data_IF_123052878010
#
_entry.id   IF_123052878010
#
_cell.length_a   1.000
_cell.length_b   1.000
_cell.length_c   1.000
_cell.angle_alpha   90.00
_cell.angle_beta   90.00
_cell.angle_gamma   90.00
#
_symmetry.space_group_name_H-M   'P 1'
#
loop_
_entity.id
_entity.type
_entity.pdbx_description
1 polymer ?
#
# COMPACT_ATOMS: atom_id res chain seq x y z
N UNK A 1 -12.77 3.15 19.63
CA UNK A 1 -11.72 2.55 20.27
C UNK A 1 -10.59 3.67 21.01
N UNK A 2 -10.35 4.28 21.59
CA UNK A 2 -9.49 4.96 22.14
C UNK A 2 -8.33 5.33 21.40
N UNK A 3 -7.45 5.73 20.83
CA UNK A 3 -5.98 5.78 20.04
C UNK A 3 -4.94 5.51 20.28
N UNK A 4 -4.86 4.78 22.19
CA UNK A 4 -4.22 4.28 22.82
C UNK A 4 -4.07 3.18 23.74
N UNK A 5 -5.11 1.92 23.44
CA UNK A 5 -5.64 0.91 23.92
C UNK A 5 -4.95 -0.18 23.15
N UNK A 6 -4.60 -1.24 23.31
CA UNK A 6 -4.36 -2.70 22.50
C UNK A 6 -5.69 -3.22 22.32
N UNK A 7 -5.93 -3.73 20.97
CA UNK A 7 -6.89 -4.21 20.28
C UNK A 7 -7.77 -5.17 21.20
N UNK A 8 -8.62 -5.48 21.12
CA UNK A 8 -9.69 -6.79 21.70
C UNK A 8 -9.29 -7.98 20.46
N UNK A 9 -8.16 -8.40 21.17
CA UNK A 9 -7.76 -10.23 20.30
C UNK A 9 -9.44 -10.73 20.12
N UNK A 10 -10.13 -10.67 20.57
CA UNK A 10 -11.75 -11.60 20.82
C UNK A 10 -12.14 -10.59 19.59
N UNK A 11 -12.07 -9.77 19.52
CA UNK A 11 -12.48 -8.81 18.18
C UNK A 11 -12.36 -8.70 16.99
N UNK A 12 -10.96 -9.17 16.73
CA UNK A 12 -10.24 -8.85 15.46
C UNK A 12 -9.64 -10.52 14.63
N UNK A 13 -9.68 -11.34 16.08
CA UNK A 13 -9.17 -12.88 15.01
C UNK A 13 -9.54 -13.87 14.33
N UNK A 14 -11.12 -13.28 14.21
CA UNK A 14 -11.51 -13.80 12.97
C UNK A 14 -11.98 -13.12 11.60
N UNK A 15 -11.16 -11.76 11.52
CA UNK A 15 -10.50 -11.06 10.20
C UNK A 15 -8.94 -11.26 9.75
N UNK A 16 -8.40 -11.89 10.67
CA UNK A 16 -6.94 -11.39 10.65
C UNK A 16 -6.06 -12.94 10.98
N UNK A 17 -5.28 -13.35 10.45
CA UNK A 17 -4.02 -14.82 11.22
C UNK A 17 -3.31 -13.23 12.39
N UNK A 18 -2.61 -14.03 13.40
CA UNK A 18 -1.86 -13.48 14.56
C UNK A 18 -0.57 -12.58 13.74
N UNK A 19 -0.17 -13.51 12.85
CA UNK A 19 1.23 -12.22 12.46
C UNK A 19 0.68 -11.03 11.90
N UNK A 20 -1.17 -11.15 10.74
CA UNK A 20 -1.25 -10.37 10.53
C UNK A 20 -1.76 -8.89 11.52
N UNK A 21 -2.08 -9.55 12.82
CA UNK A 21 -2.64 -8.71 14.09
C UNK A 21 -1.21 -7.51 14.36
N UNK A 22 0.23 -8.61 14.22
CA UNK A 22 1.12 -8.09 14.27
C UNK A 22 1.30 -7.07 13.87
N UNK A 23 1.57 -7.23 12.60
CA UNK A 23 1.73 -6.33 11.49
C UNK A 23 1.06 -4.84 11.88
N UNK A 24 0.04 -4.97 11.72
CA UNK A 24 -1.03 -4.06 12.01
C UNK A 24 -1.05 -3.06 13.07
N UNK A 25 -0.92 -3.62 14.47
CA UNK A 25 -0.93 -3.58 15.31
C UNK A 25 0.73 -2.02 15.21
N UNK A 26 1.56 -2.59 14.89
CA UNK A 26 2.94 -2.18 14.28
C UNK A 26 2.94 -0.79 13.73
N UNK A 27 2.40 -0.98 12.24
CA UNK A 27 1.90 0.16 11.69
C UNK A 27 1.15 1.07 12.26
N UNK A 28 -0.38 0.80 12.94
CA UNK A 28 -1.14 1.73 13.62
C UNK A 28 -0.30 2.64 14.23
N UNK A 29 0.86 1.50 15.37
CA UNK A 29 1.62 1.82 16.45
C UNK A 29 0.57 2.22 17.79
N UNK A 30 0.12 1.52 17.78
CA UNK A 30 -0.60 0.81 18.57
C UNK A 30 -0.14 -0.48 19.87
N UNK A 31 -0.50 -0.92 20.66
CA UNK A 31 0.15 -2.39 21.35
C UNK A 31 -0.64 -3.32 20.87
N UNK A 32 -0.12 -3.94 20.76
CA UNK A 32 -0.57 -5.44 20.27
C UNK A 32 -1.15 -5.80 21.50
N UNK A 33 -2.05 -6.93 21.34
CA UNK A 33 -2.65 -7.42 21.87
C UNK A 33 -2.20 -8.69 23.17
N UNK A 34 -2.35 -8.82 24.05
CA UNK A 34 -1.66 -9.24 25.14
C UNK A 34 -1.17 -10.91 24.68
N UNK A 35 -2.01 -11.72 24.19
CA UNK A 35 -2.03 -12.74 23.51
C UNK A 35 -0.94 -13.11 22.67
N UNK A 36 -0.27 -11.45 21.72
CA UNK A 36 1.20 -11.37 20.64
C UNK A 36 1.53 -10.96 21.18
N UNK A 37 1.53 -10.23 22.12
CA UNK A 37 2.77 -9.07 22.79
C UNK A 37 4.32 -9.75 22.44
N UNK A 38 4.53 -11.03 22.35
CA UNK A 38 6.20 -11.19 22.42
C UNK A 38 6.62 -11.72 21.30
N UNK A 39 5.11 -12.10 20.41
CA UNK A 39 5.48 -12.72 18.99
C UNK A 39 6.39 -12.08 17.80
N UNK A 40 7.40 -12.70 17.28
CA UNK A 40 8.26 -12.13 16.41
C UNK A 40 7.37 -12.43 14.99
N UNK A 41 7.48 -11.00 14.48
CA UNK A 41 7.52 -11.30 13.07
C UNK A 41 8.35 -12.33 12.07
N UNK A 42 8.02 -13.54 11.92
CA UNK A 42 8.95 -13.96 10.58
C UNK A 42 8.95 -13.23 9.45
N UNK A 43 10.05 -12.86 9.33
CA UNK A 43 9.93 -12.40 8.03
C UNK A 43 10.77 -13.62 6.90
N UNK A 44 10.28 -12.72 5.61
CA UNK A 44 10.16 -14.13 4.33
C UNK A 44 11.50 -13.37 3.77
N UNK A 45 11.80 -14.48 2.75
CA UNK A 45 13.04 -13.86 1.58
C UNK A 45 12.92 -12.58 0.35
N UNK A 46 11.60 -13.28 0.14
CA UNK A 46 11.05 -12.57 -1.25
C UNK A 46 9.47 -12.73 -1.16
N UNK A 47 8.42 -11.88 -1.90
CA UNK A 47 7.19 -12.04 -2.21
C UNK A 47 6.50 -13.36 -2.75
N UNK A 48 7.07 -14.35 -3.00
CA UNK A 48 6.82 -15.80 -3.65
C UNK A 48 6.35 -16.52 -2.58
N UNK A 49 7.30 -16.35 -1.36
CA UNK A 49 6.73 -17.08 -0.46
C UNK A 49 6.48 -15.76 0.93
N UNK A 50 6.25 -14.94 0.60
CA UNK A 50 5.25 -13.72 1.46
C UNK A 50 3.86 -13.69 1.71
N UNK A 51 3.36 -15.29 1.35
CA UNK A 51 1.69 -15.54 1.62
C UNK A 51 1.90 -17.29 2.17
N UNK A 52 0.64 -17.54 2.69
CA UNK A 52 0.94 -18.82 3.15
C UNK A 52 0.07 -19.12 2.37
N UNK A 53 -0.23 -20.54 2.18
CA UNK A 53 -1.38 -21.51 1.90
C UNK A 53 -2.69 -21.28 1.74
N UNK A 54 -3.36 -20.72 2.81
CA UNK A 54 -4.52 -19.90 3.23
C UNK A 54 -5.03 -18.31 2.48
N UNK A 55 -3.66 -18.02 2.01
CA UNK A 55 -3.52 -17.14 1.71
C UNK A 55 -3.06 -15.78 2.91
N UNK A 56 -2.71 -16.09 4.09
CA UNK A 56 -2.64 -14.22 4.86
C UNK A 56 -1.02 -14.11 4.63
N UNK A 57 -1.27 -12.73 4.63
CA UNK A 57 0.10 -12.33 4.29
C UNK A 57 1.33 -12.31 5.49
N UNK A 58 2.40 -12.63 5.06
CA UNK A 58 3.39 -12.33 5.86
C UNK A 58 4.67 -11.26 5.75
N UNK A 59 5.24 -11.01 6.36
CA UNK A 59 6.22 -9.81 6.07
C UNK A 59 7.24 -10.41 5.46
N UNK A 60 7.91 -9.40 4.29
CA UNK A 60 9.08 -10.15 3.50
C UNK A 60 10.11 -8.87 3.08
N UNK A 61 11.47 -9.52 2.65
CA UNK A 61 12.53 -8.63 2.60
C UNK A 61 12.14 -7.88 1.26
N UNK A 62 12.34 -6.55 1.11
CA UNK A 62 12.31 -5.87 -0.18
C UNK A 62 14.13 -6.50 -1.24
N UNK A 63 13.29 -6.09 -2.63
CA UNK A 63 14.38 -5.85 -3.57
C UNK A 63 15.87 -5.38 -2.86
N UNK A 64 16.54 -5.56 -3.06
CA UNK A 64 18.23 -5.38 -2.67
C UNK A 64 18.07 -5.94 -1.05
N UNK A 65 17.38 -6.41 -0.38
CA UNK A 65 17.73 -6.83 0.87
C UNK A 65 17.33 -5.82 1.75
N UNK A 66 16.50 -4.72 1.48
CA UNK A 66 15.53 -3.80 2.51
C UNK A 66 14.60 -4.33 3.05
N UNK A 67 14.49 -3.87 4.22
CA UNK A 67 13.20 -3.84 5.53
C UNK A 67 13.02 -2.37 5.72
N UNK A 68 13.38 -2.02 4.97
CA UNK A 68 12.71 -0.45 5.77
C UNK A 68 11.51 -0.31 5.67
N UNK A 69 10.57 -0.45 4.80
CA UNK A 69 8.99 -0.73 4.64
C UNK A 69 8.84 -1.46 4.97
N UNK A 70 9.17 -2.70 5.86
CA UNK A 70 8.72 -3.95 5.64
C UNK A 70 7.17 -3.93 6.13
N UNK A 71 6.99 -3.34 7.04
CA UNK A 71 5.41 -3.15 7.55
C UNK A 71 4.51 -2.65 6.41
N UNK A 72 5.20 -1.78 6.48
CA UNK A 72 3.95 -0.57 5.23
C UNK A 72 3.80 -1.27 4.26
N UNK A 73 4.58 -2.28 3.13
CA UNK A 73 4.81 -3.09 2.92
C UNK A 73 3.21 -4.25 3.42
N UNK A 74 3.53 -4.86 4.43
CA UNK A 74 2.76 -5.86 4.83
C UNK A 74 1.53 -5.55 5.13
N UNK A 75 1.58 -3.92 5.27
CA UNK A 75 -0.34 -3.78 5.65
C UNK A 75 -0.73 -3.33 4.12
N UNK A 76 0.01 -2.81 3.09
CA UNK A 76 -0.64 -2.52 1.87
C UNK A 76 -0.91 -3.67 0.92
N UNK A 77 -0.07 -5.23 1.17
CA UNK A 77 -0.39 -6.20 0.48
C UNK A 77 -1.37 -7.44 1.37
N UNK A 78 -1.85 -6.71 2.49
CA UNK A 78 -2.79 -7.26 3.22
C UNK A 78 -4.11 -6.29 2.69
N UNK A 79 -4.30 -4.85 2.78
CA UNK A 79 -5.27 -4.19 2.07
C UNK A 79 -5.80 -4.55 0.52
N UNK A 80 -4.77 -4.93 -0.22
CA UNK A 80 -4.58 -4.65 -1.55
C UNK A 80 -5.25 -6.21 -2.17
N UNK A 81 -4.89 -7.23 -1.17
CA UNK A 81 -4.91 -8.79 -1.86
C UNK A 81 -5.90 -9.14 -2.96
N UNK A 82 -6.92 -8.96 -2.80
CA UNK A 82 -7.98 -8.91 -3.64
C UNK A 82 -8.25 -8.25 -4.54
N UNK A 83 -7.20 -7.28 -4.66
CA UNK A 83 -6.69 -6.97 -6.32
C UNK A 83 -5.83 -6.84 -6.93
N UNK A 84 -5.19 -7.78 -6.67
CA UNK A 84 -3.47 -8.16 -7.09
C UNK A 84 -3.27 -8.23 -8.56
N UNK A 85 -4.08 -8.82 -8.83
CA UNK A 85 -4.42 -9.06 -10.55
C UNK A 85 -4.35 -8.07 -10.93
N UNK A 86 -4.80 -6.97 -10.93
CA UNK A 86 -5.42 -5.62 -11.49
C UNK A 86 -4.69 -4.31 -11.40
N UNK A 87 -3.55 -4.63 -10.09
CA UNK A 87 -2.43 -3.43 -9.83
C UNK A 87 -1.38 -3.54 -11.19
N UNK A 88 -0.81 -2.26 -11.08
CA UNK A 88 0.20 -1.87 -12.17
C UNK A 88 1.48 -2.71 -11.87
N UNK A 89 1.59 -3.28 -13.56
CA UNK A 89 2.57 -4.75 -13.83
C UNK A 89 3.79 -3.95 -14.54
N UNK A 90 4.80 -3.73 -14.91
CA UNK A 90 5.74 -4.11 -16.12
C UNK A 90 5.75 -5.63 -16.51
N UNK A 91 5.93 -5.39 -17.82
CA UNK A 91 6.65 -6.61 -18.47
C UNK A 91 7.54 -6.42 -19.56
N UNK A 92 8.40 -7.41 -19.62
CA UNK A 92 9.48 -7.61 -19.91
C UNK A 92 9.76 -8.91 -20.82
N UNK A 93 10.96 -8.98 -21.50
CA UNK A 93 10.90 -10.48 -22.37
C UNK A 93 11.97 -10.92 -21.67
N UNK A 94 12.21 -12.17 -21.20
CA UNK A 94 13.44 -13.05 -20.93
C UNK A 94 13.97 -13.16 -22.06
N UNK A 95 15.60 -13.23 -21.79
CA UNK A 95 16.30 -14.12 -22.77
C UNK A 95 16.11 -15.53 -23.96
N UNK A 96 15.20 -15.86 -23.14
CA UNK A 96 14.21 -16.89 -24.07
C UNK A 96 12.80 -16.18 -24.69
N UNK A 97 12.96 -15.71 -24.65
CA UNK A 97 11.60 -15.03 -25.29
C UNK A 97 10.40 -14.82 -24.62
N UNK A 98 10.41 -15.30 -23.48
CA UNK A 98 9.39 -15.52 -22.83
C UNK A 98 8.71 -13.85 -22.52
N UNK A 99 7.22 -13.58 -22.11
CA UNK A 99 6.83 -12.69 -21.22
C UNK A 99 7.04 -12.98 -19.82
N UNK A 100 7.64 -11.89 -18.94
CA UNK A 100 7.50 -11.83 -17.90
C UNK A 100 6.92 -10.62 -16.91
N UNK A 101 6.26 -10.99 -16.51
CA UNK A 101 5.89 -9.31 -15.11
C UNK A 101 6.55 -9.12 -13.90
N UNK A 102 6.66 -7.80 -13.57
CA UNK A 102 7.34 -7.67 -12.27
C UNK A 102 6.17 -7.65 -11.59
N UNK A 103 4.94 -8.29 -11.21
CA UNK A 103 4.44 -9.17 -10.60
C UNK A 103 3.89 -10.39 -10.80
N UNK A 104 3.90 -11.15 -10.17
CA UNK A 104 3.33 -13.01 -10.28
C UNK A 104 2.20 -12.59 -9.61
N UNK A 105 0.60 -13.68 -9.94
CA UNK A 105 -0.70 -13.48 -9.69
C UNK A 105 -0.20 -14.52 -8.63
N UNK A 106 -1.05 -13.80 -7.19
CA UNK A 106 -0.84 -14.59 -5.90
C UNK A 106 -2.12 -14.99 -5.93
N UNK A 107 -2.50 -16.23 -5.18
CA UNK A 107 -3.43 -16.84 -4.40
C UNK A 107 -4.78 -15.62 -3.71
N UNK A 108 -5.55 -15.23 -4.07
CA UNK A 108 -6.58 -14.38 -3.06
C UNK A 108 -6.65 -15.04 -1.45
N UNK A 109 -7.13 -14.57 -1.03
CA UNK A 109 -6.88 -14.96 0.83
C UNK A 109 -8.73 -15.63 0.71
N UNK A 110 -8.26 -16.57 1.50
CA UNK A 110 -9.41 -17.57 1.92
C UNK A 110 -9.83 -16.93 3.06
N UNK A 111 -10.74 -15.94 3.17
CA UNK A 111 -11.03 -15.25 4.54
C UNK A 111 -12.93 -15.09 3.92
N UNK A 112 -13.44 -15.05 5.10
CA UNK A 112 -15.05 -14.88 5.20
C UNK A 112 -15.69 -13.61 4.73
N UNK A 113 -14.05 -12.29 4.54
CA UNK A 113 -14.58 -11.13 4.30
C UNK A 113 -13.79 -10.93 3.34
N UNK A 114 -13.32 -11.10 2.56
CA UNK A 114 -12.49 -10.02 1.35
C UNK A 114 -12.72 -8.60 2.04
N UNK A 115 -10.99 -7.81 1.53
CA UNK A 115 -11.04 -6.61 1.94
C UNK A 115 -10.90 -6.29 0.87
N UNK A 116 -12.06 -5.56 0.69
CA UNK A 116 -12.19 -4.76 -1.17
C UNK A 116 -11.58 -3.23 -0.90
N UNK A 117 -10.54 -3.09 -1.37
CA UNK A 117 -10.45 -1.47 -1.50
C UNK A 117 -10.85 -0.72 -2.57
N UNK A 118 -11.27 0.81 -2.11
CA UNK A 118 -11.86 1.49 -2.96
C UNK A 118 -10.45 1.98 -3.84
N UNK A 119 -10.80 2.41 -5.65
CA UNK A 119 -9.99 3.08 -6.23
C UNK A 119 -10.03 4.53 -6.17
N UNK A 120 -8.90 5.15 -5.47
CA UNK A 120 -8.98 6.68 -5.74
C UNK A 120 -8.92 7.36 -6.57
N UNK A 121 -7.44 7.27 -7.32
CA UNK A 121 -6.86 7.63 -8.92
C UNK A 121 -5.58 6.98 -9.38
N UNK A 122 -5.17 7.30 -10.26
CA UNK A 122 -3.63 7.23 -11.02
C UNK A 122 -3.44 7.91 -11.70
N UNK A 123 -1.47 8.17 -11.19
CA UNK A 123 -1.03 9.24 -11.96
C UNK A 123 0.21 8.62 -12.49
N UNK A 124 0.52 9.29 -13.82
CA UNK A 124 1.90 8.96 -14.20
C UNK A 124 2.74 9.76 -13.72
N UNK A 125 4.15 9.11 -13.30
CA UNK A 125 5.19 10.29 -13.15
C UNK A 125 5.61 10.73 -13.90
N UNK A 126 5.87 10.08 -15.27
CA UNK A 126 7.12 10.20 -16.22
C UNK A 126 6.57 9.43 -17.36
N UNK A 127 6.56 9.92 -18.59
CA UNK A 127 6.68 8.82 -19.67
C UNK A 127 8.38 8.31 -20.40
N UNK A 128 9.29 7.80 -19.63
CA UNK A 128 10.61 8.14 -20.03
C UNK A 128 10.70 7.39 -21.68
N UNK A 129 9.65 6.90 -22.43
CA UNK A 129 9.83 6.29 -23.77
C UNK A 129 8.27 5.59 -24.31
N UNK A 130 7.98 5.14 -25.22
CA UNK A 130 6.96 5.07 -25.82
C UNK A 130 7.20 2.89 -24.93
N UNK A 131 5.56 3.52 -24.69
CA UNK A 131 5.42 2.06 -23.40
C UNK A 131 6.21 2.26 -21.87
N UNK A 132 6.79 3.07 -21.38
CA UNK A 132 8.01 3.29 -20.56
C UNK A 132 7.60 4.44 -19.38
N UNK A 133 6.39 4.21 -18.89
CA UNK A 133 5.69 4.74 -18.23
C UNK A 133 5.69 4.49 -16.64
N UNK A 134 5.70 5.56 -15.98
CA UNK A 134 6.12 4.92 -14.45
C UNK A 134 4.59 5.58 -13.64
N UNK A 135 3.71 4.79 -13.70
CA UNK A 135 2.34 4.79 -12.97
C UNK A 135 2.66 4.65 -11.50
N UNK A 136 1.63 5.14 -10.22
CA UNK A 136 1.49 4.97 -9.49
C UNK A 136 0.36 4.64 -9.25
N UNK A 137 -1.17 3.80 -8.24
CA UNK A 137 -1.99 3.62 -7.88
C UNK A 137 -2.42 4.21 -6.74
N UNK A 138 -3.58 4.86 -6.54
CA UNK A 138 -4.00 4.52 -5.12
C UNK A 138 -5.01 4.18 -5.17
N UNK A 139 -5.24 3.64 -3.94
CA UNK A 139 -6.70 2.78 -3.43
C UNK A 139 -6.52 3.10 -1.71
N UNK A 140 -8.18 2.83 -0.73
CA UNK A 140 -8.25 3.01 0.24
C UNK A 140 -9.00 1.95 0.83
N UNK A 141 -8.14 1.51 1.94
CA UNK A 141 -9.14 -0.13 2.35
C UNK A 141 -9.06 0.14 4.03
N UNK A 142 -10.68 -0.47 4.33
CA UNK A 142 -10.82 -0.84 5.50
C UNK A 142 -10.18 -1.77 6.20
N UNK A 143 -9.94 -1.44 7.73
CA UNK A 143 -9.23 -3.04 8.57
C UNK A 143 -10.80 -2.88 9.31
N UNK A 144 -11.06 -4.17 9.63
CA UNK A 144 -12.09 -4.70 10.63
C UNK A 144 -11.59 -4.74 12.01
N UNK A 145 -12.49 -3.56 13.07
CA UNK A 145 -12.02 -4.17 14.27
C UNK A 145 -10.97 -3.34 14.94
N UNK A 146 -10.19 -2.68 13.96
CA UNK A 146 -9.55 -1.44 13.70
C UNK A 146 -9.75 0.00 13.47
N UNK A 147 -11.25 -0.47 13.08
CA UNK A 147 -11.63 0.92 12.53
C UNK A 147 -10.97 2.18 12.18
N UNK A 148 -10.05 2.06 11.05
CA UNK A 148 -9.35 2.66 10.15
C UNK A 148 -9.64 2.36 8.78
N UNK A 149 -9.30 3.74 8.43
CA UNK A 149 -9.15 3.77 6.46
C UNK A 149 -7.74 3.56 6.44
N UNK A 150 -6.87 2.80 5.25
CA UNK A 150 -5.48 2.91 5.11
C UNK A 150 -5.51 3.39 3.65
N UNK A 151 -4.65 4.44 3.56
CA UNK A 151 -4.56 4.35 2.17
C UNK A 151 -3.17 3.68 1.56
N UNK A 152 -3.31 3.47 -0.13
CA UNK A 152 -1.71 2.40 -0.08
C UNK A 152 -1.50 3.31 -1.79
N UNK A 153 0.05 3.17 -2.20
CA UNK A 153 0.26 3.47 -3.21
C UNK A 153 1.15 1.93 -4.09
N UNK A 154 0.86 2.44 -5.50
CA UNK A 154 0.97 0.72 -6.16
C UNK A 154 1.74 1.37 -7.18
N UNK A 155 3.38 1.00 -7.54
CA UNK A 155 3.95 0.97 -8.74
C UNK A 155 4.26 -0.15 -9.61
N UNK A 156 4.78 -0.24 -10.91
CA UNK A 156 5.07 -1.35 -11.17
C UNK A 156 6.28 -1.98 -11.01
N UNK A 157 7.58 -1.48 -10.56
CA UNK A 157 8.80 -1.62 -9.85
C UNK A 157 8.86 -1.54 -8.66
N UNK A 158 10.00 -2.18 -8.37
CA UNK A 158 10.70 -2.14 -6.60
C UNK A 158 11.76 -1.41 -6.44
N UNK A 159 12.02 -0.43 -7.63
CA UNK A 159 13.36 0.41 -8.18
C UNK A 159 13.61 2.01 -7.15
N UNK A 160 12.48 2.22 -6.69
CA UNK A 160 12.32 3.26 -5.61
C UNK A 160 12.28 2.83 -3.95
N UNK A 161 11.59 1.66 -3.64
CA UNK A 161 10.85 1.67 -2.43
C UNK A 161 11.59 0.24 -2.03
N UNK A 162 11.88 -0.57 -2.78
CA UNK A 162 12.45 -1.87 -2.52
C UNK A 162 11.02 -2.78 -2.60
N UNK A 163 10.11 -2.10 -2.63
CA UNK A 163 8.76 -3.07 -2.97
C UNK A 163 7.38 -2.07 -3.88
N UNK A 164 6.81 -3.46 -4.50
CA UNK A 164 5.68 -2.96 -4.82
C UNK A 164 4.77 -1.94 -4.97
N UNK A 165 4.41 -2.43 -3.04
CA UNK A 165 2.85 -1.58 -2.81
C UNK A 165 3.42 -1.34 -1.57
N UNK A 166 3.02 0.35 -0.84
CA UNK A 166 3.11 0.59 0.85
C UNK A 166 1.68 1.11 0.64
N UNK A 167 1.85 0.83 2.31
CA UNK A 167 0.56 2.02 3.05
C UNK A 167 1.56 3.17 3.30
N UNK A 168 0.32 4.30 2.83
CA UNK A 168 1.43 5.28 2.97
C UNK A 168 0.69 6.18 4.33
N UNK A 169 -0.60 5.88 4.73
CA UNK A 169 -0.89 6.27 5.52
C UNK A 169 -2.28 5.84 6.43
N UNK A 170 -2.90 6.18 7.32
CA UNK A 170 -3.98 5.78 7.74
C UNK A 170 -4.95 6.76 8.36
N UNK A 171 -6.05 6.95 8.78
CA UNK A 171 -6.96 7.88 9.30
C UNK A 171 -7.97 7.01 10.01
N UNK A 172 -9.02 7.78 10.83
CA UNK A 172 -10.26 6.58 11.39
C UNK A 172 -11.33 6.87 10.86
N UNK A 173 -12.29 5.72 10.63
CA UNK A 173 -12.63 5.54 9.67
C UNK A 173 -14.34 6.45 9.79
N UNK A 174 -14.57 6.96 11.42
CA UNK A 174 -15.31 8.23 11.74
C UNK A 174 -14.89 9.24 10.83
N UNK A 175 -13.82 9.76 10.74
CA UNK A 175 -13.65 10.71 10.03
C UNK A 175 -13.92 11.38 8.59
N UNK A 176 -13.94 12.12 8.40
CA UNK A 176 -14.11 13.18 7.19
C UNK A 176 -12.69 12.25 5.98
N UNK A 177 -13.90 11.34 5.28
CA UNK A 177 -13.10 10.55 4.21
C UNK A 177 -12.36 11.54 3.24
N UNK A 178 -12.50 12.55 2.71
CA UNK A 178 -11.85 12.96 1.50
C UNK A 178 -10.97 13.76 2.28
N UNK A 179 -11.14 14.65 3.54
CA UNK A 179 -10.03 15.06 3.98
C UNK A 179 -8.80 13.93 4.65
N UNK A 180 -8.72 12.93 4.73
CA UNK A 180 -7.93 12.19 5.50
C UNK A 180 -7.23 11.81 4.46
N UNK A 181 -7.81 11.34 3.15
CA UNK A 181 -7.47 10.89 1.88
C UNK A 181 -5.98 11.87 1.49
N UNK A 182 -6.74 13.16 1.35
CA UNK A 182 -6.08 14.55 0.86
C UNK A 182 -5.14 14.58 1.98
N UNK A 183 -4.90 14.24 3.58
CA UNK A 183 -4.03 15.05 3.90
C UNK A 183 -2.86 13.93 4.31
N UNK A 184 -3.00 12.34 3.58
CA UNK A 184 -2.04 11.28 3.54
C UNK A 184 -1.09 11.76 2.15
N UNK A 185 -2.38 11.67 1.16
CA UNK A 185 -1.75 11.65 -0.30
C UNK A 185 -0.59 13.25 -0.64
N UNK A 186 -1.48 14.30 0.18
CA UNK A 186 -0.33 15.65 0.46
C UNK A 186 1.12 15.19 0.69
N UNK A 187 0.83 14.43 2.09
CA UNK A 187 1.95 14.58 2.95
C UNK A 187 3.35 13.53 1.84
N UNK A 188 3.02 12.18 1.61
CA UNK A 188 3.09 11.23 0.24
C UNK A 188 4.02 12.29 -0.47
N UNK A 189 3.01 12.54 -0.84
CA UNK A 189 4.11 13.79 -2.46
C UNK A 189 4.94 14.78 -1.95
N UNK A 190 5.00 15.12 -0.35
CA UNK A 190 5.53 16.25 -0.10
C UNK A 190 6.88 15.65 0.17
N UNK A 191 7.30 14.48 0.88
CA UNK A 191 7.73 13.93 1.33
C UNK A 191 8.92 13.31 -0.34
N UNK A 192 8.46 13.59 -1.34
CA UNK A 192 8.77 13.51 -2.82
C UNK A 192 9.60 13.90 -3.57
N UNK A 193 8.69 15.69 -3.14
CA UNK A 193 8.84 16.95 -3.50
C UNK A 193 10.20 17.40 -3.07
N UNK A 194 10.72 16.83 -1.63
CA UNK A 194 11.24 17.17 -0.46
C UNK A 194 12.81 16.65 -1.34
N UNK A 195 12.33 15.20 -1.66
CA UNK A 195 14.02 14.32 -2.54
C UNK A 195 13.69 15.70 -3.95
N UNK A 196 13.48 16.58 -4.44
CA UNK A 196 13.52 16.89 -5.52
C UNK A 196 13.03 15.90 -7.23
N UNK A 197 11.87 15.20 -6.33
CA UNK A 197 10.94 14.75 -6.92
C UNK A 197 9.95 15.84 -7.57
N UNK A 198 10.19 16.00 -8.93
CA UNK A 198 9.29 17.02 -9.98
C UNK A 198 8.09 16.52 -10.00
N UNK A 199 6.59 17.52 -10.15
CA UNK A 199 5.60 16.69 -10.14
C UNK A 199 4.89 15.43 -11.07
N UNK A 200 4.48 14.91 -11.10
CA UNK A 200 3.79 14.00 -11.65
C UNK A 200 3.46 14.35 -13.29
N UNK A 201 3.70 14.11 -14.51
CA UNK A 201 2.95 14.41 -15.57
C UNK A 201 1.64 14.28 -15.85
N UNK A 202 0.91 13.69 -15.49
CA UNK A 202 -0.64 13.65 -15.83
C UNK A 202 -1.23 12.31 -14.83
N UNK A 203 -2.61 12.31 -14.64
CA UNK A 203 -3.52 12.01 -13.75
C UNK A 203 -4.30 11.11 -15.17
N UNK A 204 -3.65 9.38 -14.92
CA UNK A 204 -4.10 8.68 -16.11
C UNK A 204 -5.76 7.79 -15.71
N UNK A 205 -6.01 7.75 -14.52
CA UNK A 205 -7.29 7.26 -13.98
C UNK A 205 -8.07 7.71 -12.64
N UNK A 206 -9.40 7.63 -12.83
CA UNK A 206 -9.82 8.57 -11.81
C UNK A 206 -11.05 7.36 -11.23
N UNK A 207 -11.21 7.72 -10.15
CA UNK A 207 -11.60 6.80 -9.16
C UNK A 207 -13.08 7.65 -8.11
N UNK A 208 -12.46 7.51 -6.75
CA UNK A 208 -13.32 8.37 -5.95
C UNK A 208 -13.21 9.22 -5.85
N UNK A 209 -11.53 9.91 -6.09
CA UNK A 209 -11.27 11.38 -5.92
C UNK A 209 -11.65 11.89 -7.80
N UNK A 210 -12.36 12.54 -7.93
CA UNK A 210 -12.49 13.33 -9.56
C UNK A 210 -12.08 14.83 -9.33
N UNK A 211 -10.40 14.99 -10.09
CA UNK A 211 -10.21 16.74 -10.53
C UNK A 211 -9.66 17.22 -9.25
N UNK A 212 -9.79 16.43 -8.23
CA UNK A 212 -8.98 17.23 -6.64
C UNK A 212 -7.31 16.54 -6.85
N UNK A 213 -7.17 15.46 -7.53
CA UNK A 213 -5.58 14.73 -7.31
C UNK A 213 -4.72 16.26 -7.95
N UNK A 214 -5.24 16.95 -8.90
CA UNK A 214 -4.38 17.94 -10.12
C UNK A 214 -4.00 19.15 -8.32
N UNK A 215 -5.63 19.51 -8.02
CA UNK A 215 -5.88 20.64 -7.52
C UNK A 215 -4.60 20.58 -5.93
N UNK A 216 -4.89 19.01 -5.31
CA UNK A 216 -3.67 18.82 -4.22
C UNK A 216 -2.19 18.70 -4.80
N UNK A 217 -2.09 18.46 -5.79
CA UNK A 217 -0.49 18.53 -5.98
C UNK A 217 0.19 19.83 -6.44
N UNK A 218 -0.90 20.65 -6.86
CA UNK A 218 -0.62 22.71 -6.85
C UNK A 218 -0.46 22.62 -5.40
N UNK A 219 -0.76 22.75 -4.27
CA UNK A 219 -0.11 22.72 -3.06
C UNK A 219 1.03 22.12 -2.88
N UNK A 220 1.56 21.06 -3.73
CA UNK A 220 2.50 20.53 -2.90
C UNK A 220 3.94 20.81 -3.79
N UNK A 221 3.96 21.06 -5.35
CA UNK A 221 4.78 21.94 -6.33
C UNK A 221 4.30 23.12 -6.45
N UNK A 222 3.90 24.56 -5.65
CA UNK A 222 3.99 25.49 -6.39
C UNK A 222 5.00 26.00 -7.37
N UNK A 223 4.24 26.31 -8.22
CA UNK A 223 5.45 26.56 -9.38
C UNK A 223 5.91 28.30 -8.90
N UNK A 224 7.40 28.59 -8.95
CA UNK A 224 7.77 30.06 -8.41
C UNK A 224 7.26 30.81 -9.48
N UNK A 225 6.44 31.89 -9.31
CA UNK A 225 6.18 32.55 -10.19
C UNK A 225 7.74 33.41 -10.59
N UNK A 226 8.24 33.45 -12.04
CA UNK A 226 9.22 33.85 -12.53
C UNK A 226 8.88 35.43 -12.82
#
# INVERSE_FOLDING_TARGET
MSLGDAPDYASIHHYYDPVEICFICDYLRVPRPDALRSRPLEVRLDDRVGQSAEGFIRPVIGAGGSDILLIENSVARLVLNAIEDRLPKRFARSDDGNLVSSRESQSGRFTGVPLLPTYLFSINWASTGPGLDWPEDYHMGYLPGFDVLVVTASQPSTDVYAYHDQAIGWFPASGDVEAGIKAIIVDWWQAQACCLQERWEELTGVGLINGDAERWADEVWVEEEE
#
